data_IF_320901088795
#
_entry.id   IF_320901088795
#
_cell.length_a   1.000
_cell.length_b   1.000
_cell.length_c   1.000
_cell.angle_alpha   90.00
_cell.angle_beta   90.00
_cell.angle_gamma   90.00
#
_symmetry.space_group_name_H-M   'P 1'
#
loop_
_entity.id
_entity.type
_entity.pdbx_description
1 polymer ?
#
# COMPACT_ATOMS: atom_id res chain seq x y z
N UNK A 1 -43.53 -58.14 -17.24
CA UNK A 1 -43.03 -56.94 -16.67
C UNK A 1 -41.81 -56.60 -17.62
N UNK A 2 -41.71 -56.24 -19.43
CA UNK A 2 -41.32 -54.66 -19.45
C UNK A 2 -40.17 -54.60 -19.66
N UNK A 3 -39.46 -54.72 -20.94
CA UNK A 3 -38.41 -54.14 -21.62
C UNK A 3 -37.34 -54.22 -21.44
N UNK A 4 -35.95 -55.09 -22.32
CA UNK A 4 -35.88 -54.52 -23.95
C UNK A 4 -35.56 -52.83 -23.97
N UNK A 5 -34.23 -52.87 -23.90
CA UNK A 5 -33.38 -52.24 -24.92
C UNK A 5 -32.33 -51.69 -24.44
N UNK A 6 -30.78 -52.41 -24.86
CA UNK A 6 -30.52 -51.39 -26.20
C UNK A 6 -29.62 -50.09 -25.20
N UNK A 7 -28.64 -50.00 -26.25
CA UNK A 7 -27.73 -48.82 -25.95
C UNK A 7 -26.49 -48.93 -24.81
N UNK A 8 -25.19 -49.14 -25.27
CA UNK A 8 -24.34 -48.69 -25.65
C UNK A 8 -23.87 -47.39 -24.82
N UNK A 9 -22.32 -47.65 -24.51
CA UNK A 9 -21.43 -46.31 -24.17
C UNK A 9 -20.29 -46.73 -23.31
N UNK A 10 -19.44 -47.08 -23.90
CA UNK A 10 -17.64 -46.85 -23.71
C UNK A 10 -17.31 -46.20 -22.38
N UNK A 11 -17.22 -47.10 -21.77
CA UNK A 11 -14.92 -47.06 -21.63
C UNK A 11 -14.57 -46.40 -21.19
N UNK A 12 -13.45 -46.45 -20.79
CA UNK A 12 -11.92 -45.72 -20.50
C UNK A 12 -12.06 -45.55 -18.96
N UNK A 13 -11.26 -45.98 -17.81
CA UNK A 13 -9.92 -46.28 -17.80
C UNK A 13 -9.35 -45.97 -16.69
N UNK A 14 -8.41 -46.59 -16.58
CA UNK A 14 -7.47 -45.67 -15.37
C UNK A 14 -7.48 -45.86 -13.76
N UNK A 15 -7.67 -46.64 -12.32
CA UNK A 15 -5.94 -47.29 -12.44
C UNK A 15 -5.12 -45.79 -11.92
N UNK A 16 -4.88 -46.06 -11.07
CA UNK A 16 -3.62 -46.29 -9.68
C UNK A 16 -3.88 -45.63 -8.58
N UNK A 17 -3.79 -46.80 -7.45
CA UNK A 17 -2.80 -47.52 -7.15
C UNK A 17 -1.30 -46.65 -6.56
N UNK A 18 -1.10 -46.84 -5.26
CA UNK A 18 -0.05 -47.20 -4.16
C UNK A 18 1.12 -46.04 -4.38
N UNK A 19 1.38 -45.68 -3.53
CA UNK A 19 2.64 -46.38 -2.03
C UNK A 19 3.31 -44.79 -1.22
N UNK A 20 2.89 -45.13 -0.04
CA UNK A 20 3.63 -44.78 1.13
C UNK A 20 5.20 -45.43 0.85
N UNK A 21 6.04 -45.21 0.80
CA UNK A 21 7.38 -45.42 0.83
C UNK A 21 8.71 -44.14 1.32
N UNK A 22 9.00 -44.83 2.76
CA UNK A 22 9.53 -43.91 3.43
C UNK A 22 10.92 -43.67 3.73
N UNK A 23 11.94 -42.84 4.27
CA UNK A 23 13.25 -43.38 4.80
C UNK A 23 13.35 -42.02 5.75
N UNK A 24 13.87 -42.34 6.59
CA UNK A 24 13.84 -41.75 7.95
C UNK A 24 15.67 -40.81 8.05
N UNK A 25 14.98 -40.13 8.48
CA UNK A 25 16.28 -39.50 9.37
C UNK A 25 15.90 -38.52 11.20
N UNK A 26 16.55 -38.67 11.86
CA UNK A 26 16.58 -37.62 13.06
C UNK A 26 17.75 -36.43 13.17
N UNK A 27 17.16 -35.97 12.99
CA UNK A 27 18.51 -34.73 13.56
C UNK A 27 17.54 -33.26 13.69
N UNK A 28 18.16 -33.04 14.94
CA UNK A 28 17.75 -31.33 15.53
C UNK A 28 16.64 -30.82 15.37
N UNK A 29 15.86 -30.81 15.89
CA UNK A 29 15.24 -29.23 16.63
C UNK A 29 16.22 -28.37 16.85
N UNK A 30 16.60 -27.69 15.47
CA UNK A 30 16.55 -26.27 16.00
C UNK A 30 15.46 -25.73 14.61
N UNK A 31 14.55 -25.06 15.58
CA UNK A 31 13.37 -24.64 14.73
C UNK A 31 14.06 -23.10 15.00
N UNK A 32 15.10 -22.49 13.67
CA UNK A 32 15.15 -21.15 13.60
C UNK A 32 14.06 -20.22 13.85
N UNK A 33 14.88 -19.12 14.90
CA UNK A 33 14.10 -17.76 14.56
C UNK A 33 13.35 -17.61 13.40
N UNK A 34 11.89 -17.02 13.68
CA UNK A 34 10.84 -16.73 12.50
C UNK A 34 11.42 -15.99 11.48
N UNK A 35 12.06 -16.21 10.38
CA UNK A 35 12.77 -14.97 9.58
C UNK A 35 12.10 -13.76 9.55
N UNK A 36 12.66 -13.04 10.35
CA UNK A 36 12.68 -11.65 10.60
C UNK A 36 11.92 -11.05 9.47
N UNK A 37 10.85 -10.74 9.57
CA UNK A 37 10.43 -9.59 7.76
C UNK A 37 11.18 -8.47 7.35
N UNK A 38 11.63 -8.32 6.49
CA UNK A 38 12.82 -7.61 6.09
C UNK A 38 12.38 -6.36 6.28
N UNK A 39 12.63 -5.67 7.42
CA UNK A 39 12.79 -4.19 7.77
C UNK A 39 13.55 -3.34 6.74
N UNK A 40 12.82 -2.85 5.78
CA UNK A 40 13.64 -1.38 4.68
C UNK A 40 14.02 -0.83 5.70
N UNK A 41 15.42 -0.80 6.10
CA UNK A 41 15.73 0.51 6.76
C UNK A 41 16.17 1.41 6.13
N UNK A 42 16.12 2.34 5.03
CA UNK A 42 16.85 3.40 4.39
C UNK A 42 17.56 4.24 5.38
N UNK A 43 18.54 4.24 5.71
CA UNK A 43 19.02 5.31 7.19
C UNK A 43 19.55 6.42 6.07
N UNK A 44 18.57 7.80 6.42
CA UNK A 44 18.49 8.82 6.11
C UNK A 44 18.83 9.45 7.39
N UNK A 45 19.80 10.78 6.55
CA UNK A 45 21.12 11.46 7.33
C UNK A 45 20.67 13.11 7.51
N UNK A 46 20.18 13.50 8.25
CA UNK A 46 19.90 15.23 8.20
C UNK A 46 20.78 15.88 9.08
N UNK A 47 21.35 17.14 7.75
CA UNK A 47 21.92 18.14 7.94
C UNK A 47 21.38 18.85 8.77
N UNK A 48 21.94 19.25 9.84
CA UNK A 48 20.90 20.51 10.56
C UNK A 48 21.47 22.02 10.48
N UNK A 49 21.45 23.31 10.28
CA UNK A 49 21.86 24.79 9.90
C UNK A 49 23.33 24.57 10.70
N UNK A 50 23.46 24.06 11.88
CA UNK A 50 24.56 24.33 12.60
C UNK A 50 25.75 23.29 12.23
N UNK A 51 25.19 22.82 10.78
CA UNK A 51 26.31 21.80 10.44
C UNK A 51 26.31 20.39 11.36
N UNK A 52 25.51 20.03 12.14
CA UNK A 52 24.92 18.45 13.03
C UNK A 52 24.72 17.85 11.92
N UNK A 53 24.98 16.45 11.98
CA UNK A 53 24.27 15.42 11.18
C UNK A 53 22.97 14.46 12.33
N UNK A 54 22.02 14.48 12.15
CA UNK A 54 21.16 13.63 12.87
C UNK A 54 20.80 12.55 11.87
N UNK A 55 20.78 10.98 12.70
CA UNK A 55 20.17 10.20 12.25
C UNK A 55 18.48 10.92 11.66
N UNK A 56 18.09 10.43 10.62
CA UNK A 56 16.65 10.39 10.45
C UNK A 56 16.17 8.92 10.83
N UNK A 57 15.89 8.99 12.73
CA UNK A 57 14.59 7.83 12.64
C UNK A 57 13.92 7.59 11.36
N UNK A 58 14.25 6.85 10.29
CA UNK A 58 13.11 6.02 9.59
C UNK A 58 12.35 5.02 10.22
N UNK A 59 10.82 5.68 10.53
CA UNK A 59 10.05 4.28 11.20
C UNK A 59 9.93 3.41 10.16
N UNK A 60 9.86 2.59 10.89
CA UNK A 60 10.41 1.36 9.38
C UNK A 60 8.76 0.89 8.98
N UNK A 61 8.15 0.69 8.67
CA UNK A 61 6.61 0.63 7.83
C UNK A 61 7.14 -0.96 7.13
N UNK A 62 6.18 -1.81 7.24
CA UNK A 62 6.06 -2.98 7.04
C UNK A 62 5.79 -3.27 5.53
N UNK A 63 6.73 -4.64 4.96
CA UNK A 63 6.06 -4.44 3.63
C UNK A 63 5.25 -4.39 2.71
N UNK A 64 3.96 -4.64 3.50
CA UNK A 64 2.54 -4.55 2.94
C UNK A 64 2.21 -3.68 3.11
N UNK A 65 2.30 -2.52 4.66
CA UNK A 65 2.23 -1.27 4.47
C UNK A 65 2.76 -0.65 3.56
N UNK A 66 3.97 -0.50 2.99
CA UNK A 66 4.98 -0.03 2.11
C UNK A 66 4.39 0.07 0.89
N UNK A 67 4.06 -1.53 0.88
CA UNK A 67 3.00 -1.72 -1.10
C UNK A 67 1.92 -1.54 -0.90
N UNK A 68 1.05 -1.28 0.31
CA UNK A 68 -0.01 -0.29 0.28
C UNK A 68 -0.05 1.30 0.06
N UNK A 69 0.98 1.95 0.86
CA UNK A 69 1.07 3.76 0.54
C UNK A 69 2.12 4.02 -0.65
N UNK A 70 1.88 3.38 -1.66
CA UNK A 70 2.85 3.05 -2.87
C UNK A 70 1.15 2.96 -3.73
N UNK A 71 0.58 2.12 -3.74
CA UNK A 71 -0.52 1.82 -4.62
C UNK A 71 -1.72 3.34 -3.98
N UNK A 72 -2.08 3.56 -2.85
CA UNK A 72 -2.51 4.47 -2.52
C UNK A 72 -2.25 5.89 -3.01
N UNK A 73 -1.23 6.02 -3.02
CA UNK A 73 -0.27 7.61 -3.32
C UNK A 73 -0.34 7.38 -4.56
N UNK A 74 -0.52 6.33 -5.76
CA UNK A 74 -0.48 6.25 -7.92
C UNK A 74 -2.09 7.02 -7.69
N UNK A 75 -2.93 5.84 -6.62
CA UNK A 75 -4.42 5.90 -7.29
C UNK A 75 -5.17 7.64 -6.78
N UNK A 76 -4.51 7.94 -5.44
CA UNK A 76 -4.37 9.44 -5.27
C UNK A 76 -4.47 10.09 -6.36
N UNK A 77 -3.15 10.26 -6.75
CA UNK A 77 -2.92 10.94 -7.81
C UNK A 77 -3.48 11.11 -9.14
N UNK A 78 -4.05 10.19 -9.81
CA UNK A 78 -5.00 10.09 -10.62
C UNK A 78 -6.62 10.96 -10.54
N UNK A 79 -6.91 10.52 -9.00
CA UNK A 79 -8.08 10.75 -9.01
C UNK A 79 -8.10 12.78 -8.08
N UNK A 80 -6.92 13.10 -8.04
CA UNK A 80 -6.42 14.55 -7.47
C UNK A 80 -6.31 15.09 -9.01
N UNK A 81 -6.19 14.58 -10.03
CA UNK A 81 -5.63 14.93 -11.07
C UNK A 81 -6.54 15.38 -11.73
N UNK A 82 -7.69 14.45 -11.63
CA UNK A 82 -9.11 14.83 -12.81
C UNK A 82 -9.68 15.66 -11.28
N UNK A 83 -9.80 15.46 -10.34
CA UNK A 83 -10.48 16.76 -9.54
C UNK A 83 -10.09 18.23 -9.50
N UNK A 84 -8.94 18.49 -9.79
CA UNK A 84 -8.38 19.66 -10.06
C UNK A 84 -8.08 20.00 -11.23
N UNK A 85 -8.52 19.18 -12.59
CA UNK A 85 -8.35 19.66 -13.85
C UNK A 85 -6.80 19.66 -14.25
N UNK A 86 -6.16 18.78 -13.77
CA UNK A 86 -4.27 18.63 -13.75
C UNK A 86 -4.20 17.77 -14.53
N UNK A 87 -2.66 17.23 -15.21
CA UNK A 87 -2.81 16.36 -15.49
C UNK A 87 -1.89 15.28 -14.19
N UNK A 88 -1.83 13.99 -14.76
CA UNK A 88 -1.22 13.28 -12.92
C UNK A 88 0.51 13.57 -12.97
N UNK A 89 1.00 14.06 -14.10
CA UNK A 89 2.33 14.73 -13.81
C UNK A 89 2.78 15.71 -13.32
N UNK A 90 1.54 16.81 -12.92
CA UNK A 90 1.14 17.84 -12.41
C UNK A 90 1.28 17.78 -10.98
N UNK A 91 0.83 16.51 -10.04
CA UNK A 91 0.37 16.35 -8.99
C UNK A 91 1.18 15.48 -8.29
N UNK A 92 2.14 15.32 -7.54
CA UNK A 92 3.06 14.78 -6.65
C UNK A 92 2.10 14.77 -5.01
N UNK A 93 2.37 13.38 -4.76
CA UNK A 93 1.68 13.00 -3.41
C UNK A 93 2.30 12.22 -2.51
N UNK A 94 2.37 12.58 -1.06
CA UNK A 94 3.90 11.68 -0.55
C UNK A 94 2.90 11.56 0.74
N UNK A 95 2.51 10.24 0.73
CA UNK A 95 1.99 9.23 1.92
C UNK A 95 2.77 9.08 3.21
N UNK A 96 2.74 9.52 4.51
CA UNK A 96 3.60 8.73 5.54
C UNK A 96 2.97 8.11 7.08
N UNK A 97 3.28 6.89 7.51
CA UNK A 97 2.78 6.66 8.17
C UNK A 97 3.40 7.09 9.67
N UNK A 98 2.85 7.73 10.60
CA UNK A 98 3.50 8.08 11.40
C UNK A 98 3.74 7.26 12.81
N UNK A 99 3.16 6.23 13.14
CA UNK A 99 3.29 5.72 13.85
C UNK A 99 2.73 4.04 13.28
N UNK A 100 2.99 3.08 14.41
CA UNK A 100 2.36 1.45 14.43
C UNK A 100 0.99 1.65 14.48
N UNK A 101 0.43 3.03 14.82
CA UNK A 101 -0.86 2.83 15.22
C UNK A 101 -1.68 3.87 13.94
N UNK A 102 -1.59 3.07 12.72
CA UNK A 102 -2.06 3.42 11.35
C UNK A 102 -2.50 4.42 11.16
N UNK A 103 -1.94 5.91 11.91
CA UNK A 103 -2.00 6.87 11.30
C UNK A 103 -1.69 7.71 10.49
N UNK A 104 -2.23 8.47 9.31
CA UNK A 104 -1.19 8.57 8.33
C UNK A 104 -1.18 10.13 7.90
N UNK A 105 0.04 10.97 7.16
CA UNK A 105 -0.08 12.02 6.66
C UNK A 105 0.04 12.10 5.16
N UNK A 106 -0.12 12.83 4.84
CA UNK A 106 -0.57 13.99 3.10
C UNK A 106 -0.31 14.97 3.43
N UNK A 107 1.05 14.82 2.22
CA UNK A 107 1.62 16.13 1.54
C UNK A 107 1.88 16.29 0.37
N UNK A 108 1.19 17.02 -0.44
CA UNK A 108 0.74 17.71 -2.22
C UNK A 108 1.02 18.51 -2.58
N UNK A 109 1.21 18.22 -3.45
CA UNK A 109 2.21 19.28 -4.21
C UNK A 109 1.36 19.84 -5.82
N UNK A 110 0.18 20.57 -6.01
CA UNK A 110 -0.37 20.75 -7.41
C UNK A 110 0.56 21.76 -8.35
N UNK A 111 1.34 21.30 -8.81
CA UNK A 111 2.18 22.07 -9.95
C UNK A 111 1.25 22.67 -10.93
N UNK A 112 0.65 23.84 -10.48
CA UNK A 112 0.27 25.24 -10.86
C UNK A 112 0.08 26.64 -10.22
N UNK A 113 0.31 27.53 -11.44
CA UNK A 113 0.19 28.36 -11.02
C UNK A 113 -0.82 29.54 -10.06
N UNK A 114 -2.42 29.07 -10.45
CA UNK A 114 -4.00 29.17 -10.15
C UNK A 114 -3.29 29.32 -8.45
N UNK A 115 -3.99 29.98 -7.37
CA UNK A 115 -4.49 29.85 -6.31
C UNK A 115 -5.26 28.58 -5.89
N UNK A 116 -4.94 27.65 -5.01
CA UNK A 116 -5.95 26.69 -4.79
C UNK A 116 -7.08 27.31 -3.85
N UNK A 117 -8.48 26.98 -4.20
CA UNK A 117 -9.34 27.81 -3.85
C UNK A 117 -9.98 26.74 -2.45
N UNK A 118 -10.08 27.17 -1.58
CA UNK A 118 -10.80 26.58 0.01
C UNK A 118 -11.76 25.28 -0.36
N UNK A 119 -12.53 25.10 -1.33
CA UNK A 119 -13.80 24.41 -1.80
C UNK A 119 -12.94 23.41 -2.80
N UNK A 120 -11.85 23.53 -3.37
CA UNK A 120 -11.21 22.66 -3.97
C UNK A 120 -10.46 21.86 -3.26
N UNK A 121 -9.11 23.05 -2.02
CA UNK A 121 -8.91 22.19 -0.93
C UNK A 121 -9.02 21.06 -0.31
N UNK A 122 -10.91 21.73 0.44
CA UNK A 122 -11.68 20.62 1.07
C UNK A 122 -11.92 19.29 0.03
N UNK A 123 -12.67 19.51 -1.03
CA UNK A 123 -12.89 18.14 -1.57
C UNK A 123 -11.56 17.75 -1.95
N UNK A 124 -10.57 17.95 -2.49
CA UNK A 124 -8.94 17.26 -2.34
C UNK A 124 -9.36 16.19 -0.88
N UNK A 125 -9.00 16.89 0.03
CA UNK A 125 -9.46 16.38 2.17
C UNK A 125 -9.91 15.35 1.66
N UNK A 126 -11.30 15.69 1.54
CA UNK A 126 -12.53 14.70 2.17
C UNK A 126 -12.36 13.33 0.97
N UNK A 127 -11.74 13.11 -0.22
CA UNK A 127 -10.97 12.30 -1.11
C UNK A 127 -9.82 11.09 -0.71
N UNK A 128 -8.88 11.90 -0.02
CA UNK A 128 -8.22 11.40 0.63
C UNK A 128 -8.66 10.81 1.88
N UNK A 129 -9.17 11.00 2.83
CA UNK A 129 -9.82 10.55 3.81
C UNK A 129 -10.38 9.81 3.55
N UNK A 130 -11.40 9.39 2.51
CA UNK A 130 -11.91 8.56 2.18
C UNK A 130 -11.29 7.39 1.57
N UNK A 131 -10.18 7.71 0.76
CA UNK A 131 -9.27 6.76 0.02
C UNK A 131 -8.95 5.91 1.16
N UNK A 132 -7.92 6.32 2.25
CA UNK A 132 -7.41 5.97 3.30
C UNK A 132 -8.19 4.75 4.27
N UNK A 133 -9.56 5.53 4.60
CA UNK A 133 -10.46 4.76 5.57
C UNK A 133 -10.94 3.83 5.10
N UNK A 134 -11.46 3.43 3.57
CA UNK A 134 -12.12 2.37 3.06
C UNK A 134 -11.22 1.30 3.13
N UNK A 135 -10.04 1.32 3.27
CA UNK A 135 -9.02 0.24 3.67
C UNK A 135 -9.28 -1.09 4.66
N UNK A 136 -8.82 -2.07 4.10
CA UNK A 136 -8.73 -2.84 5.74
C UNK A 136 -7.72 -2.92 6.37
N UNK A 137 -6.65 -1.81 6.04
CA UNK A 137 -5.65 -1.51 7.06
C UNK A 137 -5.97 -0.93 8.27
N UNK A 138 -7.35 -0.40 8.65
CA UNK A 138 -7.42 0.01 9.30
C UNK A 138 -7.29 1.69 9.68
N UNK A 139 -6.18 2.11 8.69
CA UNK A 139 -5.29 3.46 8.26
C UNK A 139 -6.47 4.74 8.75
N UNK A 140 -5.61 5.76 9.18
CA UNK A 140 -6.76 6.86 9.26
C UNK A 140 -5.70 8.09 8.85
N UNK A 141 -6.47 9.06 8.91
CA UNK A 141 -5.94 10.38 8.07
C UNK A 141 -6.58 11.34 8.72
N UNK A 142 -6.54 12.12 9.96
CA UNK A 142 -7.28 13.57 10.07
C UNK A 142 -6.89 14.42 9.39
N UNK A 143 -7.58 15.60 8.94
CA UNK A 143 -8.22 16.55 8.35
C UNK A 143 -6.52 17.47 8.35
N UNK A 144 -6.31 17.42 9.45
CA UNK A 144 -5.07 18.63 9.74
C UNK A 144 -3.88 18.18 9.09
N UNK A 145 -3.71 16.57 9.31
CA UNK A 145 -2.56 16.50 8.29
C UNK A 145 -2.28 15.97 6.80
N UNK A 146 -3.43 17.04 6.11
CA UNK A 146 -3.50 16.98 4.78
C UNK A 146 -2.96 18.33 4.66
N UNK A 147 -1.47 18.16 4.05
CA UNK A 147 -1.23 19.88 3.71
C UNK A 147 -1.37 19.68 2.21
N UNK A 148 -1.91 20.77 1.40
CA UNK A 148 -2.21 20.71 0.17
C UNK A 148 -1.03 22.04 -0.24
N UNK A 149 0.10 22.29 -1.69
CA UNK A 149 0.55 23.17 -1.78
C UNK A 149 0.81 23.34 -3.10
N UNK A 150 0.77 24.94 -3.91
CA UNK A 150 1.20 24.57 -5.31
C UNK A 150 2.19 25.07 -5.51
N UNK A 151 2.57 25.03 -6.86
CA UNK A 151 3.74 25.48 -7.45
C UNK A 151 4.83 26.74 -7.07
N UNK A 152 3.60 27.51 -6.74
CA UNK A 152 3.95 29.13 -6.12
C UNK A 152 4.47 29.20 -4.61
N UNK A 153 4.56 28.56 -3.82
CA UNK A 153 4.56 28.36 -2.69
C UNK A 153 3.13 28.28 -1.56
N UNK A 154 2.37 28.21 -2.50
CA UNK A 154 1.17 29.17 -0.96
C UNK A 154 0.63 27.34 -0.52
N UNK A 155 0.48 27.18 0.65
CA UNK A 155 0.06 26.04 1.34
C UNK A 155 -1.06 26.54 2.04
N UNK A 156 -2.49 25.73 1.73
CA UNK A 156 -2.83 25.30 2.41
C UNK A 156 -3.87 24.23 3.29
#
# INVERSE_FOLDING_TARGET
MRNQKLVQSLFAALSLVFLISGCGSVSQAQTAEAPAEPIVTTSMEQVLPDGTTIPVETIPVDEETGQWLRQKQADLTKTIAKTAGLNESDVMIVLAALDSNSEITCTMVLNTEDKIENKLADQIREQVIKAVEEDPLGAKIPKENITISNGNGQVI
#
